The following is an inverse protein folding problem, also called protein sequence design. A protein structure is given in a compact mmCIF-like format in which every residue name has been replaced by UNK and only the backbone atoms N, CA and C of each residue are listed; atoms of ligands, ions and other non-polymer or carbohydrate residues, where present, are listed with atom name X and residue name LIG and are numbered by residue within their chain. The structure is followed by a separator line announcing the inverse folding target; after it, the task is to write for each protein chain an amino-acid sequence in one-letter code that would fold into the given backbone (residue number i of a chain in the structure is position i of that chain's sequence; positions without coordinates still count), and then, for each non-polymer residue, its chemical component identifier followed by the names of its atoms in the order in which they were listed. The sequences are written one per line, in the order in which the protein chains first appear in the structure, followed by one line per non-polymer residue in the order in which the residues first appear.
data_IF_892351807700
#
_entry.id   IF_892351807700
#
_cell.length_a   1.000
_cell.length_b   1.000
_cell.length_c   1.000
_cell.angle_alpha   90.00
_cell.angle_beta   90.00
_cell.angle_gamma   90.00
#
_symmetry.space_group_name_H-M   'P 1'
#
loop_
_entity.id
_entity.type
_entity.pdbx_description
1 polymer ?
#
# COMPACT_ATOMS: atom_id res chain seq x y z
N UNK A 1 -19.24 -67.38 23.79
CA UNK A 1 -18.62 -67.26 22.31
C UNK A 1 -18.64 -65.50 21.79
N UNK A 2 -17.65 -64.92 22.75
CA UNK A 2 -17.10 -63.43 22.36
C UNK A 2 -15.66 -63.01 22.09
N UNK A 3 -14.84 -63.91 21.75
CA UNK A 3 -13.16 -63.53 22.02
C UNK A 3 -12.69 -63.35 20.65
N UNK A 4 -13.19 -64.05 19.38
CA UNK A 4 -12.70 -64.37 18.32
C UNK A 4 -13.41 -62.85 17.01
N UNK A 5 -14.77 -62.24 17.78
CA UNK A 5 -14.90 -61.26 17.28
C UNK A 5 -14.36 -59.73 17.50
N UNK A 6 -13.50 -59.93 18.72
CA UNK A 6 -12.31 -58.71 19.02
C UNK A 6 -11.08 -58.96 18.70
N UNK A 7 -10.67 -59.60 18.27
CA UNK A 7 -8.98 -60.06 17.80
C UNK A 7 -8.97 -59.76 16.03
N UNK A 8 -10.49 -59.90 15.36
CA UNK A 8 -10.56 -59.66 13.60
C UNK A 8 -10.58 -57.75 13.62
N UNK A 9 -11.37 -57.46 14.71
CA UNK A 9 -11.75 -56.35 14.60
C UNK A 9 -10.65 -55.26 14.67
N UNK A 10 -9.48 -55.78 15.85
CA UNK A 10 -8.08 -55.13 15.93
C UNK A 10 -7.07 -55.35 14.70
N UNK A 11 -6.92 -56.31 13.78
CA UNK A 11 -6.25 -56.25 12.74
C UNK A 11 -6.23 -55.62 11.63
N UNK A 12 -8.29 -55.50 11.50
CA UNK A 12 -8.36 -54.50 10.37
C UNK A 12 -8.31 -52.81 10.87
N UNK A 13 -8.37 -52.54 11.79
CA UNK A 13 -7.94 -51.24 12.11
C UNK A 13 -6.49 -50.93 11.69
N UNK A 14 -5.09 -52.16 12.18
CA UNK A 14 -4.13 -52.01 12.10
C UNK A 14 -3.87 -51.56 10.48
N UNK A 15 -3.94 -52.44 9.55
CA UNK A 15 -3.97 -52.46 8.33
C UNK A 15 -4.61 -51.22 7.59
N UNK A 16 -5.05 -50.46 8.10
CA UNK A 16 -5.86 -49.56 7.69
C UNK A 16 -4.87 -48.32 7.81
N UNK A 17 -3.92 -48.49 8.04
CA UNK A 17 -3.06 -47.12 8.80
C UNK A 17 -1.73 -47.15 8.13
N UNK A 18 -1.13 -47.88 7.25
CA UNK A 18 -0.10 -48.33 6.63
C UNK A 18 -0.34 -47.13 5.29
N UNK A 19 -1.40 -47.15 5.12
CA UNK A 19 -1.82 -46.28 3.28
C UNK A 19 -2.37 -45.22 3.41
N UNK A 20 -1.72 -43.91 4.41
CA UNK A 20 -2.43 -42.55 4.27
C UNK A 20 -1.76 -41.93 3.31
N UNK A 21 -2.36 -42.10 2.16
CA UNK A 21 -1.48 -40.66 1.33
C UNK A 21 -1.60 -39.31 1.71
N UNK A 22 -0.68 -38.88 2.07
CA UNK A 22 -0.47 -37.37 2.88
C UNK A 22 -0.08 -36.27 1.30
N UNK A 23 -1.10 -35.68 1.21
CA UNK A 23 -0.95 -34.80 0.22
C UNK A 23 -1.28 -33.25 0.52
N UNK A 24 -0.36 -31.82 0.07
CA UNK A 24 -0.57 -31.27 0.32
C UNK A 24 -0.66 -30.14 -0.89
N UNK A 25 -1.44 -29.44 -1.19
CA UNK A 25 -1.31 -28.51 -2.73
C UNK A 25 -1.50 -29.48 -3.95
N UNK A 26 -2.31 -30.48 -3.72
CA UNK A 26 -2.64 -31.88 -4.92
C UNK A 26 -1.33 -32.02 -4.76
N UNK A 27 -0.17 -31.91 -4.22
CA UNK A 27 1.14 -33.08 -4.14
C UNK A 27 1.75 -34.10 -2.97
N UNK A 28 1.61 -35.47 -3.62
CA UNK A 28 1.86 -36.08 -2.43
C UNK A 28 3.39 -36.00 -1.51
N UNK A 29 3.10 -36.32 -0.46
CA UNK A 29 3.90 -35.44 1.16
C UNK A 29 3.92 -36.51 1.37
N UNK A 30 5.47 -36.54 2.56
CA UNK A 30 5.01 -37.82 3.39
C UNK A 30 4.48 -36.95 5.00
N UNK A 31 3.90 -37.98 5.94
CA UNK A 31 3.09 -37.44 6.99
C UNK A 31 4.20 -36.21 7.32
N UNK A 32 5.27 -36.27 7.74
CA UNK A 32 6.31 -35.00 8.86
C UNK A 32 5.73 -34.49 7.85
N UNK A 33 5.95 -34.31 6.81
CA UNK A 33 5.99 -32.62 5.92
C UNK A 33 4.50 -32.31 5.57
N UNK A 34 3.44 -33.18 5.93
CA UNK A 34 2.12 -32.87 5.94
C UNK A 34 1.48 -32.07 7.47
N UNK A 35 2.34 -32.60 8.28
CA UNK A 35 2.24 -32.49 10.04
C UNK A 35 2.89 -30.86 10.04
N UNK A 36 4.20 -30.49 9.45
CA UNK A 36 4.51 -29.45 9.54
C UNK A 36 3.92 -28.43 9.32
N UNK A 37 3.34 -28.64 7.62
CA UNK A 37 2.93 -27.59 6.71
C UNK A 37 1.50 -27.10 7.99
N UNK A 38 0.39 -28.00 8.48
CA UNK A 38 -0.46 -27.83 9.27
C UNK A 38 0.11 -26.78 10.36
N UNK A 39 0.78 -27.34 11.26
CA UNK A 39 1.26 -26.63 12.37
C UNK A 39 1.91 -25.33 11.59
N UNK A 40 2.39 -24.96 10.45
CA UNK A 40 2.69 -23.53 10.05
C UNK A 40 1.52 -22.80 9.64
N UNK A 41 0.56 -23.12 9.12
CA UNK A 41 -0.66 -22.59 8.67
C UNK A 41 -1.60 -22.22 10.06
N UNK A 42 -1.83 -22.94 10.88
CA UNK A 42 -2.58 -22.89 12.09
C UNK A 42 -1.96 -21.81 13.01
N UNK A 43 -0.16 -21.85 12.77
CA UNK A 43 0.38 -20.05 13.37
C UNK A 43 -0.28 -18.96 12.78
N UNK A 44 -0.35 -19.07 11.24
CA UNK A 44 -0.19 -18.11 10.46
C UNK A 44 -1.79 -18.03 10.92
N UNK A 45 -3.00 -18.55 11.10
CA UNK A 45 -3.77 -18.21 11.36
C UNK A 45 -4.23 -17.60 12.87
N UNK A 46 -3.35 -18.30 13.79
CA UNK A 46 -3.14 -17.60 15.09
C UNK A 46 -3.26 -16.27 15.10
N UNK A 47 -2.20 -15.68 14.54
CA UNK A 47 -1.36 -14.65 14.33
C UNK A 47 -2.62 -13.58 13.63
N UNK A 48 -3.29 -14.18 12.68
CA UNK A 48 -4.32 -13.48 11.89
C UNK A 48 -5.32 -13.12 13.23
N UNK A 49 -5.95 -14.09 13.85
CA UNK A 49 -7.01 -13.80 14.90
C UNK A 49 -7.02 -13.21 16.13
N UNK A 50 -5.40 -12.72 16.41
CA UNK A 50 -5.02 -11.70 17.35
C UNK A 50 -5.11 -10.43 17.25
N UNK A 51 -5.84 -10.17 15.71
CA UNK A 51 -5.99 -8.60 15.20
C UNK A 51 -7.14 -8.09 15.55
N UNK A 52 -8.44 -9.07 16.27
CA UNK A 52 -9.80 -8.17 16.76
C UNK A 52 -9.49 -8.14 18.49
N UNK A 53 -8.85 -7.16 18.80
CA UNK A 53 -9.32 -6.54 20.29
C UNK A 53 -10.52 -5.49 19.47
N UNK A 54 -11.69 -5.76 19.88
CA UNK A 54 -12.22 -4.36 19.53
C UNK A 54 -12.35 -3.37 20.28
N UNK A 55 -11.36 -2.36 19.67
CA UNK A 55 -10.88 -1.42 19.89
C UNK A 55 -12.09 0.11 19.48
N UNK A 56 -12.98 0.10 20.36
CA UNK A 56 -13.47 1.72 21.09
C UNK A 56 -12.58 2.36 19.76
N UNK A 57 -13.57 2.90 18.42
CA UNK A 57 -13.12 3.56 17.69
C UNK A 57 -12.54 4.97 17.80
N UNK A 58 -11.46 4.96 18.28
CA UNK A 58 -10.16 6.26 18.56
C UNK A 58 -10.89 6.92 17.19
N UNK A 59 -11.53 8.47 17.31
CA UNK A 59 -11.49 9.52 16.48
C UNK A 59 -10.29 9.77 15.87
N UNK A 60 -9.66 9.33 14.62
CA UNK A 60 -8.92 9.47 14.19
C UNK A 60 -8.73 11.10 13.50
N UNK A 61 -7.58 11.51 14.16
CA UNK A 61 -7.67 13.02 14.12
C UNK A 61 -6.38 13.31 13.11
N UNK A 62 -6.61 13.86 12.28
CA UNK A 62 -5.66 14.11 11.03
C UNK A 62 -5.08 15.85 11.32
N UNK A 63 -3.92 15.18 12.31
CA UNK A 63 -3.02 16.22 12.72
C UNK A 63 -2.08 16.88 11.67
N UNK A 64 -1.75 18.36 12.22
CA UNK A 64 -0.16 19.01 11.08
C UNK A 64 -0.88 19.72 9.72
N UNK A 65 -0.02 19.85 9.13
CA UNK A 65 -0.15 20.87 7.43
C UNK A 65 -0.40 19.66 6.56
N UNK A 66 -1.01 20.16 6.11
CA UNK A 66 -1.07 18.98 4.28
C UNK A 66 -1.38 20.11 3.52
N UNK A 67 -0.59 20.24 2.25
CA UNK A 67 -0.23 19.83 1.15
C UNK A 67 -2.05 19.97 0.16
N UNK A 68 -2.46 20.13 -0.03
CA UNK A 68 -4.02 20.05 -1.33
C UNK A 68 -3.83 20.71 -2.46
N UNK A 69 -4.13 20.10 -3.70
CA UNK A 69 -4.63 20.58 -4.96
C UNK A 69 -6.06 20.85 -4.32
N UNK A 70 -6.42 22.01 -4.40
CA UNK A 70 -8.21 22.06 -4.03
C UNK A 70 -9.09 21.60 -5.19
N UNK A 71 -8.29 22.74 -6.84
CA UNK A 71 -9.32 22.34 -7.57
C UNK A 71 -9.65 20.50 -7.62
N UNK A 72 -8.25 20.00 -7.67
CA UNK A 72 -8.45 18.05 -7.95
C UNK A 72 -9.23 17.77 -6.71
N UNK A 73 -9.19 18.38 -5.51
CA UNK A 73 -9.74 17.29 -4.30
C UNK A 73 -10.80 17.82 -4.17
N UNK A 74 -11.53 18.96 -4.63
CA UNK A 74 -13.04 19.36 -4.47
C UNK A 74 -14.00 18.91 -5.68
N UNK A 75 -13.27 18.50 -7.02
CA UNK A 75 -13.98 17.15 -7.53
C UNK A 75 -14.01 16.16 -7.40
N UNK A 76 -13.69 15.65 -6.46
CA UNK A 76 -12.82 14.04 -5.58
C UNK A 76 -14.14 14.16 -4.54
N UNK A 77 -14.81 15.39 -4.15
CA UNK A 77 -15.14 15.66 -2.42
C UNK A 77 -16.34 15.45 -2.73
N UNK A 78 -17.24 14.19 -3.34
CA UNK A 78 -18.10 13.78 -3.76
C UNK A 78 -18.11 12.03 -3.18
N UNK A 79 -19.36 11.18 -2.48
CA UNK A 79 -19.39 10.10 -2.24
C UNK A 79 -19.45 9.41 -3.44
N UNK A 80 -18.45 8.31 -3.66
CA UNK A 80 -18.36 7.06 -4.58
C UNK A 80 -19.68 6.61 -4.75
N UNK A 81 -20.82 6.54 -4.23
CA UNK A 81 -22.07 5.72 -4.04
C UNK A 81 -23.17 6.03 -4.48
N UNK A 82 -22.99 7.48 -3.95
CA UNK A 82 -24.46 8.35 -3.65
C UNK A 82 -24.07 9.86 -4.23
N UNK A 83 -22.98 10.25 -4.64
CA UNK A 83 -22.69 11.39 -5.26
C UNK A 83 -23.05 12.27 -4.00
N UNK A 84 -23.29 12.51 -2.73
CA UNK A 84 -23.38 13.56 -1.91
C UNK A 84 -22.20 13.85 -1.50
N UNK A 85 -22.45 15.54 -1.03
CA UNK A 85 -20.82 16.03 -1.16
C UNK A 85 -20.25 15.65 0.30
N UNK A 86 -19.25 15.54 0.36
CA UNK A 86 -18.14 14.94 1.53
C UNK A 86 -18.03 16.15 2.44
N UNK A 87 -17.97 15.92 3.82
CA UNK A 87 -17.39 16.99 5.12
C UNK A 87 -16.07 16.33 5.12
N UNK A 88 -15.12 17.32 5.38
CA UNK A 88 -13.33 17.02 6.01
C UNK A 88 -13.86 16.82 7.46
N UNK A 89 -14.92 16.96 8.32
CA UNK A 89 -15.35 16.76 9.21
C UNK A 89 -15.26 15.11 9.97
N UNK A 90 -15.82 14.24 9.11
CA UNK A 90 -16.03 12.67 9.00
C UNK A 90 -14.69 11.97 8.08
N UNK A 91 -13.75 12.94 8.26
CA UNK A 91 -12.15 11.70 8.32
C UNK A 91 -12.11 10.73 9.11
N UNK A 92 -12.42 9.32 8.62
CA UNK A 92 -12.12 8.28 9.45
C UNK A 92 -10.30 7.81 9.33
N UNK A 93 -10.10 8.06 8.42
CA UNK A 93 -8.28 7.40 8.34
C UNK A 93 -7.94 8.42 7.18
N UNK A 94 -6.74 8.63 7.63
CA UNK A 94 -5.51 9.21 6.71
C UNK A 94 -4.31 8.22 6.16
N UNK A 95 -4.84 7.42 4.41
CA UNK A 95 -3.33 6.34 4.50
C UNK A 95 -2.47 8.20 3.75
N UNK A 96 -1.04 8.34 4.30
CA UNK A 96 -0.66 9.12 4.03
C UNK A 96 0.90 8.55 3.24
N UNK A 97 1.41 9.62 1.68
CA UNK A 97 2.11 8.94 0.68
C UNK A 97 3.30 10.16 0.45
N UNK A 98 3.79 10.53 1.03
CA UNK A 98 5.23 11.12 1.29
C UNK A 98 4.32 12.94 1.66
N UNK A 99 3.89 13.90 0.55
CA UNK A 99 3.19 15.16 0.62
C UNK A 99 1.90 14.71 0.03
N UNK A 100 1.45 13.44 -0.80
CA UNK A 100 0.04 13.45 -0.77
C UNK A 100 -0.68 12.45 0.21
N UNK A 101 -1.76 12.68 0.43
CA UNK A 101 -2.37 11.52 1.08
C UNK A 101 -4.14 10.82 0.15
N UNK A 102 -4.59 9.77 0.80
CA UNK A 102 -5.67 9.50 0.65
C UNK A 102 -6.07 10.31 1.87
N UNK A 103 -7.93 10.48 2.07
CA UNK A 103 -8.36 10.76 3.07
C UNK A 103 -9.70 9.51 2.82
N UNK A 104 -9.69 8.69 4.06
CA UNK A 104 -11.28 8.34 3.85
C UNK A 104 -12.16 8.99 4.51
N UNK A 105 -13.17 9.05 3.75
CA UNK A 105 -14.41 10.22 4.27
C UNK A 105 -15.50 9.23 4.07
N UNK A 106 -16.30 9.30 5.25
CA UNK A 106 -17.57 8.94 5.62
C UNK A 106 -18.80 9.73 5.05
N UNK A 107 -19.55 9.32 4.18
CA UNK A 107 -20.61 9.63 4.25
C UNK A 107 -21.82 9.98 4.58
N UNK A 108 -22.34 11.07 5.06
CA UNK A 108 -23.10 11.29 6.21
C UNK A 108 -24.73 10.30 5.70
N UNK A 109 -24.54 10.57 4.45
CA UNK A 109 -26.07 10.51 3.64
C UNK A 109 -26.13 8.42 3.67
N UNK A 110 -25.45 8.01 2.86
CA UNK A 110 -25.20 6.60 2.77
C UNK A 110 -24.27 5.49 3.87
N UNK A 111 -23.47 6.63 4.70
CA UNK A 111 -22.51 5.69 5.28
C UNK A 111 -21.41 5.21 4.88
N UNK A 112 -21.10 5.46 3.81
CA UNK A 112 -20.36 4.75 2.87
C UNK A 112 -18.64 5.50 2.41
N UNK A 113 -17.61 4.91 2.86
CA UNK A 113 -16.46 5.62 2.94
C UNK A 113 -15.69 5.67 1.66
N UNK A 114 -15.78 7.03 1.22
CA UNK A 114 -14.99 7.31 -0.08
C UNK A 114 -13.85 7.58 -0.19
N UNK A 115 -12.77 7.60 -0.54
CA UNK A 115 -11.28 7.57 -0.60
C UNK A 115 -11.29 9.03 -1.25
N UNK A 116 -10.82 9.94 -1.24
CA UNK A 116 -10.66 11.20 -1.45
C UNK A 116 -9.12 11.57 -1.40
N UNK A 117 -8.06 11.75 -2.52
CA UNK A 117 -6.98 12.06 -2.45
C UNK A 117 -6.57 13.97 -2.69
N UNK A 118 -5.77 13.67 -1.68
CA UNK A 118 -5.49 15.27 -1.67
C UNK A 118 -4.89 15.91 -2.92
N UNK A 119 -4.05 15.34 -3.69
CA UNK A 119 -3.21 16.17 -5.00
C UNK A 119 -3.83 14.85 -5.95
N UNK A 120 -3.02 15.20 -7.57
CA UNK A 120 -3.12 14.41 -8.53
C UNK A 120 -2.10 13.31 -8.15
N UNK A 121 -2.38 11.95 -9.04
CA UNK A 121 -1.67 10.70 -8.79
C UNK A 121 -1.97 10.16 -9.93
N UNK A 122 -0.83 9.37 -10.08
CA UNK A 122 -0.61 8.69 -11.92
C UNK A 122 -0.49 6.82 -10.23
N UNK A 123 -1.08 5.89 -11.75
CA UNK A 123 -0.86 4.30 -11.08
C UNK A 123 -1.82 3.37 -10.22
N UNK A 124 -1.58 2.39 -9.66
CA UNK A 124 -3.00 1.53 -9.41
C UNK A 124 -2.92 1.86 -8.12
N UNK A 125 -3.72 1.98 -7.34
CA UNK A 125 -4.17 2.07 -5.81
C UNK A 125 -3.27 1.24 -4.89
N UNK A 126 -2.67 0.11 -4.86
CA UNK A 126 -1.04 -0.22 -4.42
C UNK A 126 0.02 0.79 -4.15
N UNK A 127 -0.14 1.44 -5.75
CA UNK A 127 1.59 1.84 -5.81
C UNK A 127 1.16 3.54 -6.07
N UNK A 128 0.68 4.02 -5.62
CA UNK A 128 0.00 5.69 -6.07
C UNK A 128 1.20 6.38 -6.53
N UNK A 129 1.60 7.02 -7.69
CA UNK A 129 2.76 7.78 -8.00
C UNK A 129 1.54 9.52 -7.93
N UNK A 130 2.25 9.97 -6.66
CA UNK A 130 1.69 11.44 -6.57
C UNK A 130 2.19 12.84 -7.22
N UNK A 131 1.86 13.78 -7.96
CA UNK A 131 2.15 14.71 -9.02
C UNK A 131 3.37 15.50 -7.54
N UNK A 132 2.68 15.73 -7.05
CA UNK A 132 3.86 16.98 -5.60
C UNK A 132 4.48 16.12 -5.25
N UNK A 133 4.61 14.73 -5.29
CA UNK A 133 6.29 14.09 -4.63
C UNK A 133 6.84 14.31 -5.76
N UNK A 134 6.54 14.11 -6.90
CA UNK A 134 7.77 14.60 -8.08
C UNK A 134 7.71 16.03 -8.35
N UNK A 135 7.06 16.67 -8.60
CA UNK A 135 7.54 18.16 -8.34
C UNK A 135 8.59 18.49 -6.67
N UNK A 136 7.94 18.21 -5.77
CA UNK A 136 9.23 18.38 -4.60
C UNK A 136 10.40 17.60 -5.10
N UNK A 137 10.70 16.43 -5.59
CA UNK A 137 11.78 16.11 -6.24
C UNK A 137 12.39 16.35 -7.51
N UNK A 138 11.93 16.83 -8.08
CA UNK A 138 12.43 17.92 -9.03
C UNK A 138 12.45 19.32 -8.53
N UNK A 139 12.14 20.01 -7.60
CA UNK A 139 12.57 21.48 -7.12
C UNK A 139 13.88 21.10 -6.17
N UNK A 140 14.09 20.07 -5.69
CA UNK A 140 15.36 19.62 -4.70
C UNK A 140 16.79 19.07 -5.67
N UNK A 141 16.15 18.98 -6.57
CA UNK A 141 17.76 18.51 -7.64
C UNK A 141 17.96 19.61 -8.30
N UNK A 142 16.89 20.47 -8.90
CA UNK A 142 16.90 22.09 -9.50
C UNK A 142 17.45 23.16 -8.42
N UNK A 143 17.51 23.03 -7.22
CA UNK A 143 18.39 23.52 -5.89
C UNK A 143 19.23 22.74 -5.40
N UNK A 144 19.60 21.88 -5.54
CA UNK A 144 20.75 21.04 -5.26
C UNK A 144 20.68 20.76 -4.02
N UNK A 145 19.25 20.75 -3.73
CA UNK A 145 18.77 19.77 -2.34
C UNK A 145 18.62 17.97 -2.11
N UNK A 146 19.29 17.76 -1.29
CA UNK A 146 19.29 16.22 -0.74
C UNK A 146 17.82 15.68 -0.34
N UNK A 147 17.70 14.65 -0.28
CA UNK A 147 16.47 13.79 0.57
C UNK A 147 16.41 14.53 2.23
N UNK A 148 17.76 14.46 3.03
CA UNK A 148 17.94 15.20 4.20
C UNK A 148 17.72 16.67 4.45
N UNK A 149 18.07 17.48 3.41
CA UNK A 149 17.49 19.23 3.88
C UNK A 149 16.08 19.06 2.79
N UNK A 150 15.47 19.10 2.43
CA UNK A 150 14.16 18.68 2.03
C UNK A 150 13.29 18.17 3.53
N UNK A 151 13.57 16.81 4.04
CA UNK A 151 13.52 16.69 5.01
C UNK A 151 13.12 17.38 6.44
N UNK A 152 14.76 18.34 6.58
CA UNK A 152 14.53 18.86 7.64
C UNK A 152 13.61 20.45 7.61
N UNK A 153 13.50 20.91 6.12
CA UNK A 153 12.70 22.08 5.88
C UNK A 153 10.92 21.72 6.22
N UNK A 154 10.65 20.56 5.59
CA UNK A 154 9.12 20.25 5.99
C UNK A 154 8.70 19.79 7.36
N UNK A 155 10.04 19.60 7.77
CA UNK A 155 9.38 19.21 9.90
C UNK A 155 9.78 20.46 10.22
N UNK A 156 10.10 21.69 9.86
CA UNK A 156 10.02 23.16 10.22
C UNK A 156 8.60 23.55 9.76
N UNK A 157 8.25 23.45 9.09
CA UNK A 157 6.50 23.66 8.42
C UNK A 157 5.60 22.45 9.28
N UNK A 158 6.40 21.73 9.63
CA UNK A 158 5.31 20.51 9.94
C UNK A 158 4.43 19.90 9.05
N UNK A 159 4.84 19.85 7.76
CA UNK A 159 4.39 18.95 6.67
C UNK A 159 4.95 17.32 6.71
N UNK A 160 4.00 16.75 6.00
CA UNK A 160 4.20 15.30 6.03
C UNK A 160 5.37 15.29 5.28
N UNK A 161 6.43 14.02 5.96
CA UNK A 161 7.78 13.77 5.55
C UNK A 161 7.95 13.12 4.05
N UNK A 162 8.99 12.85 3.50
CA UNK A 162 9.21 11.84 2.66
C UNK A 162 9.97 10.46 3.31
N UNK A 163 9.78 9.59 3.44
CA UNK A 163 10.69 8.40 3.52
C UNK A 163 11.67 8.13 2.32
N UNK A 164 12.89 8.02 2.81
CA UNK A 164 14.05 8.09 1.80
C UNK A 164 13.71 7.36 0.76
N UNK A 165 13.51 6.36 0.80
CA UNK A 165 13.20 5.83 -0.46
C UNK A 165 12.50 6.18 -1.29
N UNK A 166 11.23 6.41 -0.58
CA UNK A 166 10.17 7.27 -1.77
C UNK A 166 10.61 8.30 -2.41
N UNK A 167 11.95 9.09 -1.61
CA UNK A 167 12.06 10.35 -2.39
C UNK A 167 13.17 9.79 -3.53
N UNK A 168 14.05 8.86 -3.19
CA UNK A 168 14.76 8.46 -4.21
C UNK A 168 13.94 7.48 -5.55
N UNK A 169 12.80 7.53 -5.35
CA UNK A 169 11.94 7.07 -5.93
C UNK A 169 11.39 8.06 -6.85
N UNK A 170 11.03 9.34 -6.47
CA UNK A 170 10.82 10.02 -7.40
C UNK A 170 11.66 11.04 -7.76
N UNK A 171 13.25 10.93 -7.28
CA UNK A 171 14.46 11.72 -7.98
C UNK A 171 14.82 10.40 -9.31
N UNK A 172 14.37 9.12 -9.08
CA UNK A 172 15.24 8.94 -10.53
C UNK A 172 14.07 9.22 -11.57
N UNK A 173 12.60 9.15 -11.34
CA UNK A 173 11.43 9.42 -11.99
C UNK A 173 11.79 10.47 -12.82
N UNK A 174 11.82 11.86 -11.80
CA UNK A 174 12.12 12.99 -12.31
C UNK A 174 13.35 12.89 -12.85
N UNK A 175 14.67 12.09 -12.59
CA UNK A 175 16.05 12.64 -12.95
C UNK A 175 16.35 11.86 -14.42
N UNK A 176 15.53 11.12 -14.89
CA UNK A 176 15.07 10.66 -16.29
C UNK A 176 14.35 11.23 -17.55
N UNK A 177 13.20 12.12 -16.72
CA UNK A 177 12.50 13.33 -17.95
C UNK A 177 13.46 14.18 -17.81
N UNK A 178 14.18 14.59 -16.40
CA UNK A 178 15.13 15.63 -16.82
C UNK A 178 16.59 15.55 -18.18
N UNK A 179 16.70 14.40 -18.13
CA UNK A 179 17.82 13.92 -19.10
C UNK A 179 17.11 14.09 -20.25
N UNK A 180 15.84 13.50 -20.45
CA UNK A 180 15.49 13.37 -21.61
C UNK A 180 15.19 14.59 -22.54
N UNK A 181 14.69 15.54 -21.55
CA UNK A 181 14.92 16.85 -21.78
C UNK A 181 16.27 17.95 -22.18
N UNK A 182 16.99 17.53 -21.76
CA UNK A 182 18.50 17.94 -21.66
C UNK A 182 19.07 17.27 -23.36
N UNK A 183 18.73 15.77 -23.33
CA UNK A 183 19.28 15.25 -24.48
C UNK A 183 18.44 16.12 -25.49
N UNK A 184 17.62 15.97 -25.85
CA UNK A 184 16.51 16.89 -26.94
C UNK A 184 17.34 18.50 -27.17
N UNK A 185 17.23 19.04 -25.77
CA UNK A 185 18.04 20.47 -26.63
C UNK A 185 19.22 20.62 -26.89
N UNK A 186 20.12 19.18 -26.66
CA UNK A 186 21.17 19.13 -26.90
C UNK A 186 21.69 18.98 -28.50
N UNK A 187 20.37 17.76 -29.04
CA UNK A 187 20.48 17.83 -30.43
C UNK A 187 19.94 18.49 -31.14
N UNK A 188 19.16 19.56 -30.64
CA UNK A 188 18.12 20.65 -31.17
C UNK A 188 19.49 21.99 -31.38
N UNK A 189 20.79 22.14 -30.44
CA UNK A 189 21.39 23.27 -30.25
C UNK A 189 22.47 22.83 -31.95
N UNK A 190 22.67 20.85 -31.39
CA UNK A 190 23.68 20.45 -32.41
C UNK A 190 23.02 20.40 -33.83
N UNK A 191 22.07 20.22 -33.87
CA UNK A 191 21.40 20.73 -35.70
C UNK A 191 21.78 21.99 -35.71
N UNK A 192 21.01 22.76 -35.01
CA UNK A 192 21.08 24.39 -35.64
C UNK A 192 22.60 24.94 -35.94
N UNK A 193 23.95 24.29 -35.54
CA UNK A 193 25.32 24.60 -35.14
C UNK A 193 25.52 23.90 -36.95
N UNK A 194 24.63 22.90 -37.68
CA UNK A 194 25.17 22.06 -38.56
C UNK A 194 24.71 22.95 -39.85
N UNK A 195 23.45 23.59 -39.79
CA UNK A 195 22.69 24.66 -40.56
C UNK A 195 23.84 25.88 -40.92
N UNK A 196 24.70 25.97 -39.69
CA UNK A 196 25.13 27.59 -39.90
C UNK A 196 26.51 27.09 -41.02
#
# INVERSE_FOLDING_TARGET
MSTKAMEQTNNIKKDNDKNKIFMWKNKRVSEKIYNLRVKQSNIGKKNKSRKSLEVEPTKHVVEGIRHVDFKFMLEKMYCEFCNYKLSLDNIEEESRRGLGSFLFIRCEYCLHISRVPTSRYQGGLKNPIFDINSKCALGAIHTGLGHTQVHKFLSILDVPKFTRSLFKKHERIVGKAIEAVAKESCNEAAAQDSES
#
